data_IF_445596544437
#
_entry.id   IF_445596544437
#
_cell.length_a   1.000
_cell.length_b   1.000
_cell.length_c   1.000
_cell.angle_alpha   90.00
_cell.angle_beta   90.00
_cell.angle_gamma   90.00
#
_symmetry.space_group_name_H-M   'P 1'
#
loop_
_entity.id
_entity.type
_entity.pdbx_description
1 polymer ?
#
# COMPACT_ATOMS: atom_id res chain seq x y z
N UNK A 1 20.59 -12.64 26.67
CA UNK A 1 20.69 -12.05 25.76
C UNK A 1 20.93 -13.13 24.36
N UNK A 2 19.85 -13.36 23.58
CA UNK A 2 20.48 -14.29 22.53
C UNK A 2 20.21 -13.43 21.38
N UNK A 3 20.73 -12.86 20.48
CA UNK A 3 20.15 -12.23 19.28
C UNK A 3 20.68 -13.22 18.61
N UNK A 4 19.23 -13.87 17.97
CA UNK A 4 19.08 -14.80 16.67
C UNK A 4 18.70 -14.30 15.57
N UNK A 5 19.77 -13.14 15.27
CA UNK A 5 19.16 -12.35 13.68
C UNK A 5 18.78 -13.04 12.70
N UNK A 6 17.74 -13.42 12.38
CA UNK A 6 17.48 -14.35 11.03
C UNK A 6 18.58 -13.86 10.17
N UNK A 7 19.14 -14.42 9.59
CA UNK A 7 19.90 -13.56 8.92
C UNK A 7 18.78 -13.54 7.20
N UNK A 8 18.40 -12.59 6.98
CA UNK A 8 17.98 -12.18 5.92
C UNK A 8 18.41 -11.77 4.80
N UNK A 9 18.83 -12.61 3.86
CA UNK A 9 19.57 -12.23 2.67
C UNK A 9 18.67 -11.38 2.21
N UNK A 10 19.33 -10.30 1.67
CA UNK A 10 18.76 -9.00 0.93
C UNK A 10 18.47 -8.06 1.40
N UNK A 11 19.23 -7.40 1.63
CA UNK A 11 18.93 -5.49 2.18
C UNK A 11 19.63 -4.77 1.79
N UNK A 12 19.20 -4.41 0.34
CA UNK A 12 19.78 -3.58 -0.51
C UNK A 12 18.45 -2.51 -0.46
N UNK A 13 17.20 -2.55 0.14
CA UNK A 13 16.64 -1.53 0.31
C UNK A 13 16.55 -0.41 1.43
N UNK A 14 16.50 1.17 0.88
CA UNK A 14 16.86 1.93 2.01
C UNK A 14 15.61 1.85 3.07
N UNK A 15 16.65 1.91 3.76
CA UNK A 15 15.01 2.67 5.19
C UNK A 15 13.90 3.42 4.86
N UNK A 16 14.62 4.53 4.01
CA UNK A 16 13.93 5.75 3.48
C UNK A 16 13.88 5.99 2.09
N UNK A 17 12.75 6.08 1.50
CA UNK A 17 13.14 6.52 0.14
C UNK A 17 12.18 7.34 0.02
N UNK A 18 12.58 8.86 -0.86
CA UNK A 18 11.72 9.74 -0.74
C UNK A 18 11.50 10.28 -2.47
N UNK A 19 10.56 10.45 -2.59
CA UNK A 19 10.17 11.16 -4.15
C UNK A 19 9.63 12.02 -4.03
N UNK A 20 9.95 13.36 -4.97
CA UNK A 20 9.42 14.52 -4.99
C UNK A 20 8.81 14.42 -6.70
N UNK A 21 7.39 14.70 -6.65
CA UNK A 21 6.85 14.69 -7.78
C UNK A 21 6.40 16.48 -8.00
N UNK A 22 6.92 16.80 -8.64
CA UNK A 22 7.00 18.24 -9.60
C UNK A 22 5.76 18.22 -10.86
N UNK A 23 5.51 17.17 -10.86
CA UNK A 23 4.49 17.20 -12.24
C UNK A 23 3.44 16.13 -12.10
N UNK A 24 2.27 16.26 -12.17
CA UNK A 24 1.08 15.11 -12.03
C UNK A 24 -0.18 15.27 -12.91
N UNK A 25 0.06 14.36 -13.14
CA UNK A 25 -1.38 13.85 -13.84
C UNK A 25 -2.68 12.99 -12.90
N UNK A 26 -3.82 14.01 -13.09
CA UNK A 26 -4.88 13.78 -12.19
C UNK A 26 -5.91 12.98 -13.03
N UNK A 27 -6.65 11.79 -12.68
CA UNK A 27 -7.68 11.17 -13.55
C UNK A 27 -8.99 11.50 -12.72
N UNK A 28 -9.57 12.15 -12.18
CA UNK A 28 -11.04 12.37 -11.92
C UNK A 28 -11.81 11.86 -12.75
N UNK A 29 -12.18 10.17 -12.39
CA UNK A 29 -13.19 9.43 -12.89
C UNK A 29 -14.71 9.87 -12.37
N UNK A 30 -14.69 10.45 -11.30
CA UNK A 30 -16.14 11.16 -11.16
C UNK A 30 -16.92 12.19 -11.80
N UNK A 31 -15.92 13.15 -12.58
CA UNK A 31 -16.26 14.53 -13.44
C UNK A 31 -15.86 14.15 -14.46
N UNK A 32 -15.16 13.42 -14.85
CA UNK A 32 -14.43 12.57 -16.37
C UNK A 32 -13.39 13.77 -16.78
N UNK A 33 -12.25 14.02 -16.17
CA UNK A 33 -11.62 15.25 -16.66
C UNK A 33 -10.43 13.94 -16.24
N UNK A 34 -9.22 15.38 -16.88
CA UNK A 34 -7.89 14.91 -16.82
C UNK A 34 -7.24 16.30 -16.34
N UNK A 35 -6.65 16.31 -15.42
CA UNK A 35 -6.31 17.66 -14.37
C UNK A 35 -4.28 17.53 -14.61
N UNK A 36 -3.92 18.22 -15.28
CA UNK A 36 -2.33 18.52 -15.12
C UNK A 36 -2.18 19.46 -14.10
N UNK A 37 -1.30 18.84 -13.49
CA UNK A 37 -0.44 19.99 -12.35
C UNK A 37 1.42 19.97 -12.62
N UNK A 38 1.82 21.55 -12.63
CA UNK A 38 3.17 21.67 -12.57
C UNK A 38 3.32 22.35 -11.35
N UNK A 39 4.61 21.85 -10.57
CA UNK A 39 4.70 23.10 -9.55
C UNK A 39 5.65 24.62 -10.08
N UNK A 40 5.71 25.41 -9.57
CA UNK A 40 6.37 27.11 -9.72
C UNK A 40 7.10 27.07 -8.55
N UNK A 41 8.32 27.43 -9.01
CA UNK A 41 9.37 27.72 -7.98
C UNK A 41 8.91 29.34 -7.82
N UNK A 42 9.27 29.52 -6.45
CA UNK A 42 8.77 31.02 -5.79
C UNK A 42 10.25 31.95 -5.91
N UNK A 43 11.44 31.17 -5.75
CA UNK A 43 12.37 31.91 -5.74
C UNK A 43 13.11 32.24 -7.27
N UNK A 44 13.06 33.21 -6.88
CA UNK A 44 14.11 34.22 -8.54
C UNK A 44 12.96 34.76 -9.77
N UNK A 45 13.31 34.42 -10.57
CA UNK A 45 12.99 35.41 -11.81
C UNK A 45 10.84 34.17 -11.38
N UNK A 46 10.05 35.27 -10.59
CA UNK A 46 8.56 34.45 -10.79
C UNK A 46 7.77 34.52 -12.27
N UNK A 47 8.03 35.24 -13.21
CA UNK A 47 7.74 35.86 -14.48
C UNK A 47 8.38 34.63 -15.24
N UNK A 48 9.82 34.17 -15.49
CA UNK A 48 10.62 33.30 -16.03
C UNK A 48 9.89 31.46 -15.62
N UNK A 49 9.75 31.37 -14.50
CA UNK A 49 9.66 30.17 -13.76
C UNK A 49 7.93 29.82 -14.22
N UNK A 50 7.14 31.02 -13.99
CA UNK A 50 5.80 30.89 -14.51
C UNK A 50 5.33 30.18 -16.00
N UNK A 51 6.52 31.19 -16.62
CA UNK A 51 6.12 30.57 -18.37
C UNK A 51 7.12 28.66 -18.43
N UNK A 52 8.40 28.75 -17.77
CA UNK A 52 8.58 27.24 -17.90
C UNK A 52 7.62 26.20 -16.98
N UNK A 53 6.42 26.53 -16.46
CA UNK A 53 5.87 25.65 -15.90
C UNK A 53 4.42 25.16 -16.84
N UNK A 54 4.53 26.51 -17.14
CA UNK A 54 3.23 26.49 -18.39
C UNK A 54 3.40 25.92 -19.63
N UNK A 55 4.89 25.83 -19.96
CA UNK A 55 5.63 25.01 -20.96
C UNK A 55 5.70 23.99 -21.08
N UNK A 56 5.63 22.96 -19.35
CA UNK A 56 6.00 21.76 -19.00
C UNK A 56 4.40 21.35 -19.19
N UNK A 57 3.35 22.07 -18.86
CA UNK A 57 2.07 21.36 -19.38
C UNK A 57 1.64 21.49 -20.44
N UNK A 58 1.97 22.48 -21.31
CA UNK A 58 1.85 22.04 -22.58
C UNK A 58 2.55 20.76 -23.27
N UNK A 59 3.95 20.53 -22.68
CA UNK A 59 4.49 19.15 -23.11
C UNK A 59 3.75 17.82 -22.63
N UNK A 60 3.38 17.72 -21.47
CA UNK A 60 2.19 17.08 -20.70
C UNK A 60 1.31 16.73 -21.63
N UNK A 61 0.23 17.96 -22.10
CA UNK A 61 -0.42 17.64 -22.83
C UNK A 61 -0.10 17.33 -24.39
N UNK A 62 0.48 17.48 -24.92
CA UNK A 62 0.95 16.46 -26.12
C UNK A 62 1.46 15.57 -26.52
N UNK A 63 2.13 15.09 -25.18
CA UNK A 63 2.56 13.82 -24.77
C UNK A 63 0.92 12.77 -24.48
N UNK A 64 0.14 13.08 -23.92
CA UNK A 64 -0.71 12.97 -23.53
C UNK A 64 -1.41 12.25 -25.10
N UNK A 65 -1.83 13.56 -26.00
CA UNK A 65 -2.64 13.26 -26.87
C UNK A 65 -1.57 12.87 -27.96
N UNK A 66 -0.38 12.64 -27.93
CA UNK A 66 0.32 11.78 -28.57
C UNK A 66 -0.24 10.38 -29.03
N UNK A 67 -0.38 9.80 -27.78
CA UNK A 67 -0.56 8.38 -27.83
C UNK A 67 0.41 7.56 -27.75
N UNK A 68 1.66 8.27 -27.42
CA UNK A 68 2.75 7.71 -27.31
C UNK A 68 2.49 6.32 -26.26
N UNK A 69 2.84 5.36 -26.67
CA UNK A 69 2.87 4.19 -25.42
C UNK A 69 4.91 4.07 -25.20
N UNK A 70 4.69 3.55 -23.73
CA UNK A 70 5.81 3.05 -23.20
C UNK A 70 5.70 1.40 -23.44
N UNK A 71 6.98 0.96 -23.75
CA UNK A 71 6.98 -0.75 -23.78
C UNK A 71 7.74 -1.03 -22.71
N UNK A 72 6.64 -1.99 -22.20
CA UNK A 72 6.85 -2.62 -21.05
C UNK A 72 7.27 -4.12 -21.10
N UNK A 73 8.11 -4.72 -20.44
CA UNK A 73 8.50 -6.33 -20.70
C UNK A 73 7.68 -6.57 -19.50
N UNK A 74 6.96 -7.60 -19.64
CA UNK A 74 6.11 -8.70 -18.84
C UNK A 74 7.02 -8.79 -17.54
N UNK A 75 6.71 -8.82 -16.51
CA UNK A 75 7.63 -9.66 -15.55
C UNK A 75 7.49 -11.50 -15.79
N UNK A 76 8.60 -11.72 -15.70
CA UNK A 76 8.64 -13.26 -16.15
C UNK A 76 9.09 -13.74 -14.82
N UNK A 77 9.27 -14.76 -14.09
CA UNK A 77 9.71 -15.56 -12.99
C UNK A 77 10.52 -16.79 -14.05
N UNK A 78 12.50 -16.75 -12.87
CA UNK A 78 12.89 -17.35 -13.53
C UNK A 78 13.02 -18.66 -12.81
N UNK A 79 12.33 -18.64 -11.76
CA UNK A 79 12.61 -19.53 -10.54
C UNK A 79 11.29 -19.49 -9.92
N UNK A 80 10.94 -20.56 -8.86
CA UNK A 80 9.95 -20.79 -7.65
C UNK A 80 10.07 -19.88 -6.68
N UNK A 81 9.12 -19.39 -6.11
CA UNK A 81 9.32 -18.64 -4.66
C UNK A 81 9.90 -19.46 -3.91
N UNK A 82 10.66 -18.77 -2.95
CA UNK A 82 11.26 -19.65 -1.80
C UNK A 82 10.91 -18.68 -0.45
N UNK A 83 10.28 -19.11 0.23
CA UNK A 83 9.77 -18.42 2.00
C UNK A 83 11.17 -18.09 2.19
N UNK A 84 11.37 -17.31 3.21
CA UNK A 84 11.97 -16.34 3.95
C UNK A 84 12.54 -17.12 5.35
N UNK A 85 11.34 -17.78 5.43
CA UNK A 85 11.20 -19.02 6.91
C UNK A 85 10.41 -19.99 6.92
N UNK A 86 10.88 -21.02 7.01
CA UNK A 86 10.32 -22.40 6.77
C UNK A 86 9.19 -22.78 7.37
N UNK A 87 8.18 -23.64 7.34
CA UNK A 87 7.05 -23.80 7.85
C UNK A 87 6.96 -24.11 9.30
N UNK A 88 8.13 -24.97 9.82
CA UNK A 88 8.09 -25.55 10.81
C UNK A 88 9.02 -24.29 12.11
N UNK A 89 9.67 -23.97 11.60
CA UNK A 89 10.24 -22.37 12.31
C UNK A 89 9.08 -21.21 12.19
N UNK A 90 8.34 -21.09 11.34
CA UNK A 90 7.25 -20.32 11.09
C UNK A 90 6.15 -20.35 12.07
N UNK A 91 6.01 -21.56 12.39
CA UNK A 91 5.08 -22.39 13.28
C UNK A 91 5.19 -22.06 14.86
N UNK A 92 6.53 -21.91 15.26
CA UNK A 92 6.98 -22.05 16.45
C UNK A 92 7.15 -20.55 16.56
N UNK A 93 7.09 -19.51 15.65
CA UNK A 93 7.00 -17.97 15.65
C UNK A 93 5.84 -17.68 16.14
N UNK A 94 4.99 -18.54 15.53
CA UNK A 94 3.20 -18.68 15.73
C UNK A 94 3.20 -18.45 17.18
N UNK A 95 3.46 -19.89 17.68
CA UNK A 95 3.25 -20.37 19.19
C UNK A 95 3.92 -19.46 20.11
N UNK A 96 5.16 -18.51 19.81
CA UNK A 96 5.56 -17.88 20.86
C UNK A 96 5.70 -16.48 20.49
N UNK A 97 4.56 -16.32 19.63
CA UNK A 97 3.51 -14.80 19.70
C UNK A 97 2.24 -14.84 20.40
N UNK A 98 1.92 -16.60 20.59
CA UNK A 98 0.37 -16.55 21.56
C UNK A 98 0.65 -16.58 22.93
N UNK A 99 1.97 -16.81 23.20
CA UNK A 99 2.82 -16.57 24.38
C UNK A 99 2.56 -15.19 24.77
N UNK A 100 3.02 -14.41 24.18
CA UNK A 100 3.72 -13.21 24.23
C UNK A 100 2.00 -12.47 24.68
N UNK A 101 1.30 -12.72 23.59
CA UNK A 101 -0.06 -12.57 23.88
C UNK A 101 -0.88 -12.94 25.47
N UNK A 102 -0.76 -14.42 25.59
CA UNK A 102 -1.26 -14.70 26.80
C UNK A 102 -0.80 -14.04 27.60
N UNK A 103 0.83 -13.72 28.16
CA UNK A 103 1.31 -13.11 29.36
C UNK A 103 0.98 -11.22 29.62
N UNK A 104 0.33 -11.09 27.95
CA UNK A 104 -0.29 -9.67 28.27
C UNK A 104 0.75 -8.78 27.61
N UNK A 105 2.19 -9.13 27.52
CA UNK A 105 2.82 -8.34 26.68
C UNK A 105 2.79 -7.50 25.43
N UNK A 106 1.63 -8.07 24.69
CA UNK A 106 1.39 -7.88 23.05
C UNK A 106 0.02 -7.77 23.29
N UNK A 107 -0.99 -7.16 22.42
CA UNK A 107 -2.05 -7.95 22.45
C UNK A 107 -2.56 -8.29 20.43
N UNK A 108 -1.33 -7.73 19.81
CA UNK A 108 -1.42 -8.27 18.36
C UNK A 108 -0.01 -8.23 17.39
N UNK A 109 0.19 -8.82 16.97
CA UNK A 109 1.19 -9.27 16.02
C UNK A 109 1.38 -9.45 15.07
N UNK A 110 1.73 -9.11 14.01
CA UNK A 110 2.48 -9.79 12.32
C UNK A 110 3.40 -10.16 12.10
N UNK A 111 3.28 -11.28 11.99
CA UNK A 111 4.03 -11.98 11.85
C UNK A 111 4.31 -12.32 10.08
N UNK A 112 5.97 -11.39 9.72
CA UNK A 112 6.20 -11.66 8.10
C UNK A 112 7.24 -12.62 7.77
N UNK A 113 6.90 -13.27 6.62
CA UNK A 113 7.23 -14.25 5.84
C UNK A 113 7.48 -14.16 4.63
N UNK A 114 8.29 -13.29 4.10
CA UNK A 114 8.84 -13.00 2.41
C UNK A 114 8.82 -13.90 1.91
N UNK A 115 8.08 -14.00 0.56
CA UNK A 115 8.58 -14.82 -0.36
C UNK A 115 9.55 -14.20 -1.84
N UNK A 116 10.39 -15.29 -1.84
CA UNK A 116 11.43 -14.37 -3.04
C UNK A 116 11.73 -15.50 -3.98
N UNK A 117 11.54 -14.79 -5.39
CA UNK A 117 12.06 -15.69 -6.29
C UNK A 117 12.81 -14.41 -7.47
N UNK A 118 13.34 -14.99 -8.24
CA UNK A 118 14.80 -14.50 -9.82
C UNK A 118 13.29 -14.10 -10.43
N UNK A 119 13.13 -13.00 -10.84
CA UNK A 119 12.62 -12.57 -12.05
C UNK A 119 13.39 -11.20 -12.98
N UNK A 120 12.28 -11.56 -14.59
CA UNK A 120 13.16 -10.35 -15.11
C UNK A 120 11.88 -9.57 -15.62
N UNK A 121 11.80 -8.76 -15.98
CA UNK A 121 10.52 -7.61 -16.60
C UNK A 121 10.41 -6.39 -15.76
N UNK A 122 9.09 -5.87 -16.21
CA UNK A 122 8.06 -5.19 -14.74
C UNK A 122 7.48 -5.22 -14.18
N UNK A 123 6.93 -4.88 -13.14
CA UNK A 123 5.66 -4.80 -12.38
C UNK A 123 4.53 -4.40 -12.76
N UNK A 124 4.41 -3.57 -13.72
CA UNK A 124 3.67 -2.73 -14.45
C UNK A 124 2.23 -3.29 -14.84
N UNK A 125 2.65 -4.52 -15.77
CA UNK A 125 1.58 -5.30 -15.99
C UNK A 125 0.69 -6.32 -14.48
N UNK A 126 1.51 -6.58 -13.55
CA UNK A 126 1.41 -7.16 -12.70
C UNK A 126 0.68 -6.50 -12.06
N UNK A 127 0.55 -4.90 -11.87
CA UNK A 127 0.13 -4.14 -10.92
C UNK A 127 -1.41 -3.68 -11.86
N UNK A 128 -1.67 -3.68 -13.30
CA UNK A 128 -2.60 -3.71 -14.07
C UNK A 128 -3.32 -4.92 -14.03
N UNK A 129 -3.04 -5.93 -13.24
CA UNK A 129 -3.80 -7.08 -13.32
C UNK A 129 -4.19 -7.54 -12.19
N UNK A 130 -3.14 -6.49 -11.16
CA UNK A 130 -3.42 -6.79 -9.46
C UNK A 130 -4.80 -5.58 -8.94
N UNK A 131 -5.19 -4.65 -9.90
CA UNK A 131 -5.96 -3.63 -9.77
C UNK A 131 -7.25 -3.62 -9.98
N UNK A 132 -7.01 -5.10 -10.88
CA UNK A 132 -8.93 -5.45 -11.28
C UNK A 132 -9.27 -6.86 -10.64
N UNK A 133 -8.18 -7.47 -10.24
CA UNK A 133 -8.20 -8.81 -9.14
C UNK A 133 -8.44 -8.50 -7.82
N UNK A 134 -7.96 -7.68 -7.50
CA UNK A 134 -8.01 -7.22 -5.89
C UNK A 134 -7.87 -5.73 -5.83
N UNK A 135 -9.31 -5.15 -6.30
CA UNK A 135 -9.12 -3.55 -5.78
C UNK A 135 -9.32 -3.40 -4.30
N UNK A 136 -8.32 -2.14 -4.17
CA UNK A 136 -8.51 -1.80 -2.91
C UNK A 136 -8.57 -0.14 -2.77
N UNK A 137 -8.74 0.16 -1.77
CA UNK A 137 -8.79 1.85 -1.57
C UNK A 137 -7.64 2.76 -1.92
N UNK A 138 -6.72 1.92 -1.73
CA UNK A 138 -5.19 2.85 -2.06
C UNK A 138 -4.53 1.65 -2.95
N UNK A 139 -4.23 2.33 -4.15
CA UNK A 139 -3.55 1.42 -4.90
C UNK A 139 -2.55 1.85 -5.36
N UNK A 140 -1.66 1.42 -5.44
CA UNK A 140 -0.05 2.16 -6.09
C UNK A 140 1.12 1.65 -6.48
N UNK A 141 1.56 1.74 -7.75
CA UNK A 141 2.96 1.40 -8.69
C UNK A 141 3.72 2.24 -8.65
N UNK A 142 5.12 2.10 -7.84
CA UNK A 142 5.80 3.09 -7.88
C UNK A 142 7.09 2.54 -8.67
N UNK A 143 8.23 3.57 -9.41
CA UNK A 143 8.78 3.44 -9.98
C UNK A 143 10.33 4.01 -10.46
N UNK A 144 11.64 3.59 -9.45
CA UNK A 144 12.60 3.99 -9.43
C UNK A 144 13.81 3.64 -10.03
N UNK A 145 14.81 4.55 -9.95
CA UNK A 145 16.23 3.65 -10.88
C UNK A 145 16.53 2.08 -10.81
N UNK A 146 16.24 1.47 -9.53
CA UNK A 146 16.86 0.64 -8.83
C UNK A 146 15.63 -0.59 -8.35
N UNK A 147 14.27 0.20 -8.52
CA UNK A 147 13.24 -0.55 -7.48
C UNK A 147 11.66 0.13 -7.98
N UNK A 148 11.31 -1.00 -8.21
CA UNK A 148 9.62 -1.22 -8.69
C UNK A 148 8.66 -2.14 -7.36
N UNK A 149 7.74 -0.86 -6.94
CA UNK A 149 6.71 -1.58 -6.10
C UNK A 149 5.22 -1.42 -6.70
N UNK A 150 4.43 -2.38 -6.25
CA UNK A 150 3.37 -2.70 -6.72
C UNK A 150 2.21 -3.09 -5.43
N UNK A 151 1.57 -2.17 -5.13
CA UNK A 151 0.18 -2.68 -3.79
C UNK A 151 -1.40 -1.99 -4.22
N UNK A 152 -2.05 -3.38 -2.95
CA UNK A 152 -3.07 -2.65 -3.17
C UNK A 152 -2.93 -2.91 -1.10
N UNK A 153 -3.73 -1.97 -0.91
CA UNK A 153 -4.14 -1.79 1.09
C UNK A 153 -5.40 -1.16 1.01
N UNK A 154 -6.41 -2.44 1.53
CA UNK A 154 -7.20 -1.99 2.56
C UNK A 154 -8.06 -1.02 3.10
N UNK A 155 -6.34 -0.92 3.76
CA UNK A 155 -6.54 0.15 5.72
C UNK A 155 -6.04 1.67 5.45
N UNK A 156 -6.69 2.57 6.12
CA UNK A 156 -6.45 3.87 6.36
C UNK A 156 -5.50 4.01 7.58
N UNK A 157 -4.15 4.23 7.49
CA UNK A 157 -3.69 4.32 8.41
C UNK A 157 -4.07 5.88 9.26
N UNK A 158 -4.25 7.12 8.46
CA UNK A 158 -4.98 8.10 8.60
C UNK A 158 -4.98 9.26 7.27
N UNK A 159 -6.38 9.89 7.50
CA UNK A 159 -6.91 10.54 6.87
C UNK A 159 -6.88 12.30 7.43
N UNK A 160 -6.01 13.19 6.61
CA UNK A 160 -6.70 15.00 7.53
C UNK A 160 -7.73 15.11 6.54
N UNK A 161 -8.94 15.87 6.66
CA UNK A 161 -9.51 16.20 5.70
C UNK A 161 -10.80 17.34 6.45
N UNK A 162 -10.66 18.61 5.90
CA UNK A 162 -11.55 19.67 6.51
C UNK A 162 -10.69 20.04 8.44
N UNK A 163 -9.70 19.17 8.48
CA UNK A 163 -9.48 19.72 10.09
C UNK A 163 -10.21 18.65 10.51
N UNK A 164 -10.28 17.48 10.29
CA UNK A 164 -10.34 16.28 10.75
C UNK A 164 -9.51 15.33 10.56
N UNK A 165 -8.87 14.90 11.69
CA UNK A 165 -8.32 13.13 11.12
C UNK A 165 -9.08 12.18 11.54
N UNK A 166 -9.23 11.12 10.60
CA UNK A 166 -9.92 10.03 10.65
C UNK A 166 -9.03 8.80 10.44
N UNK A 167 -9.10 7.67 10.81
CA UNK A 167 -8.86 6.15 10.62
C UNK A 167 -9.87 4.90 10.39
N UNK A 168 -9.40 4.28 9.97
CA UNK A 168 -10.47 3.10 9.63
C UNK A 168 -9.89 1.94 10.03
N UNK A 169 -9.21 1.47 10.98
CA UNK A 169 -8.74 0.44 11.62
C UNK A 169 -9.50 -0.44 11.46
N UNK A 170 -8.92 -2.37 10.60
CA UNK A 170 -10.00 -3.18 10.16
C UNK A 170 -9.19 -4.40 11.32
N UNK A 171 -10.61 -4.71 12.44
CA UNK A 171 -10.18 -5.68 13.49
C UNK A 171 -10.91 -7.16 12.71
N UNK A 172 -11.94 -7.57 12.81
CA UNK A 172 -12.52 -9.33 12.34
C UNK A 172 -12.98 -8.83 11.11
N UNK A 173 -12.93 -10.61 10.84
CA UNK A 173 -13.45 -10.83 9.44
C UNK A 173 -14.26 -12.04 9.74
N UNK A 174 -15.54 -11.91 9.08
CA UNK A 174 -16.73 -13.30 8.88
C UNK A 174 -16.81 -13.37 7.09
N UNK A 175 -17.15 -14.39 6.74
CA UNK A 175 -17.22 -14.61 5.55
C UNK A 175 -18.53 -14.16 5.05
N UNK A 176 -18.70 -14.07 3.76
CA UNK A 176 -20.13 -13.33 3.33
C UNK A 176 -21.27 -14.07 3.35
N UNK A 177 -22.19 -13.95 3.61
CA UNK A 177 -23.24 -14.59 3.33
C UNK A 177 -23.55 -15.44 2.22
N UNK A 178 -24.12 -16.90 1.97
CA UNK A 178 -25.30 -17.18 0.92
C UNK A 178 -26.04 -16.34 0.25
N UNK A 179 -27.22 -16.05 1.06
CA UNK A 179 -28.13 -14.90 1.37
C UNK A 179 -28.09 -13.67 1.73
N UNK A 180 -29.10 -12.95 1.38
CA UNK A 180 -28.79 -11.74 1.76
C UNK A 180 -29.10 -11.80 3.90
N UNK A 181 -29.90 -12.49 4.15
CA UNK A 181 -30.33 -12.53 5.65
C UNK A 181 -29.12 -13.12 6.62
N UNK A 182 -28.46 -14.40 6.13
CA UNK A 182 -27.36 -14.76 6.64
C UNK A 182 -26.28 -13.55 6.58
N UNK A 183 -25.36 -13.03 5.15
CA UNK A 183 -24.93 -12.02 5.28
C UNK A 183 -25.25 -10.67 6.88
N UNK A 184 -26.55 -10.27 6.64
CA UNK A 184 -26.89 -9.81 8.08
C UNK A 184 -27.42 -9.95 9.22
N UNK A 185 -27.07 -11.28 9.29
CA UNK A 185 -26.94 -11.80 10.62
C UNK A 185 -25.03 -12.35 11.17
N UNK A 186 -24.12 -12.25 9.86
CA UNK A 186 -22.32 -12.83 9.92
C UNK A 186 -22.27 -11.03 10.15
N UNK A 187 -22.86 -10.02 10.09
CA UNK A 187 -22.71 -8.95 9.83
C UNK A 187 -22.71 -8.09 11.49
N UNK A 188 -24.29 -8.76 12.12
CA UNK A 188 -24.28 -8.27 13.59
C UNK A 188 -23.32 -9.13 14.11
N UNK A 189 -23.27 -10.42 13.98
CA UNK A 189 -22.40 -11.55 14.88
C UNK A 189 -20.75 -10.57 14.82
N UNK A 190 -20.06 -10.16 13.86
CA UNK A 190 -19.27 -9.52 13.70
C UNK A 190 -18.84 -7.83 14.53
N UNK A 191 -20.24 -7.07 14.38
CA UNK A 191 -20.37 -6.05 15.54
C UNK A 191 -20.52 -6.39 16.73
N UNK A 192 -21.08 -7.81 17.60
CA UNK A 192 -21.35 -8.05 18.65
C UNK A 192 -19.52 -8.56 18.90
N UNK A 193 -18.80 -9.12 18.75
CA UNK A 193 -17.34 -9.54 18.53
C UNK A 193 -16.38 -8.75 19.66
N UNK A 194 -16.41 -9.09 20.82
CA UNK A 194 -16.14 -8.10 21.92
C UNK A 194 -14.35 -7.78 21.75
N UNK A 195 -13.99 -8.74 20.92
CA UNK A 195 -12.18 -8.77 20.60
C UNK A 195 -12.28 -7.56 19.84
N UNK A 196 -12.99 -7.47 18.33
CA UNK A 196 -12.99 -7.11 17.38
C UNK A 196 -13.59 -5.45 17.88
N UNK A 197 -14.06 -5.32 18.85
CA UNK A 197 -14.44 -4.02 19.41
C UNK A 197 -13.46 -3.49 20.45
N UNK A 198 -12.86 -4.18 20.91
CA UNK A 198 -11.82 -4.04 22.21
C UNK A 198 -10.52 -3.07 20.69
N UNK A 199 -10.24 -4.08 20.03
CA UNK A 199 -9.28 -3.72 19.03
C UNK A 199 -9.43 -2.37 18.08
N UNK A 200 -10.89 -2.19 17.85
CA UNK A 200 -10.97 -0.58 16.98
C UNK A 200 -11.29 0.52 18.43
N UNK A 201 -11.48 0.22 19.79
CA UNK A 201 -11.15 0.89 20.79
C UNK A 201 -9.65 1.62 21.10
N UNK A 202 -9.19 0.50 20.85
CA UNK A 202 -7.55 0.66 21.38
C UNK A 202 -7.07 1.53 20.68
N UNK A 203 -7.49 1.25 18.71
CA UNK A 203 -7.45 2.66 18.01
C UNK A 203 -7.53 3.85 18.47
N UNK A 204 -8.58 4.38 18.81
CA UNK A 204 -9.29 5.51 18.88
C UNK A 204 -8.41 6.07 20.21
N UNK A 205 -7.98 5.36 20.99
CA UNK A 205 -7.75 6.20 22.40
C UNK A 205 -6.35 6.39 22.10
N UNK A 206 -5.49 6.39 20.86
CA UNK A 206 -4.03 6.86 20.87
C UNK A 206 -4.11 8.38 19.94
N UNK A 207 -5.53 8.76 19.85
CA UNK A 207 -6.18 10.10 19.51
C UNK A 207 -6.16 10.90 20.35
N UNK A 208 -6.49 10.80 21.34
CA UNK A 208 -6.66 11.83 22.74
C UNK A 208 -4.97 12.40 23.25
N UNK A 209 -4.31 11.89 22.74
CA UNK A 209 -3.13 12.78 22.99
C UNK A 209 -2.17 13.68 21.88
#
# INVERSE_FOLDING_TARGET
>A
SGKTAAKTAVRDFRDADLMLFDRVIVFDNYRQKLILITGVKLEGDLEENYTNAKQELEEMERLIRSGAQADFRPLVLEEEFHPGVDKEDYCKMVEKAKEYIYEGDIFQVVLSNPLTAKAKGSLFDTYRVLRTSNPSPYMFYFSSDDIEVAGASPETLAKLENGQVCTFPLAGTRKRGVTEEEDQELEKELLADAVSYTHLRAHETVLDL
#
